data_IF_179640777519
#
_entry.id   IF_179640777519
#
_cell.length_a   1.000
_cell.length_b   1.000
_cell.length_c   1.000
_cell.angle_alpha   90.00
_cell.angle_beta   90.00
_cell.angle_gamma   90.00
#
_symmetry.space_group_name_H-M   'P 1'
#
loop_
_entity.id
_entity.type
_entity.pdbx_description
1 polymer ?
#
# COMPACT_ATOMS: atom_id res chain seq x y z
N UNK A 1 -16.26 -22.61 25.53
CA UNK A 1 -16.57 -21.94 24.19
C UNK A 1 -16.43 -20.54 24.07
N UNK A 2 -14.98 -20.72 23.39
CA UNK A 2 -14.63 -19.12 23.14
C UNK A 2 -16.17 -18.19 22.03
N UNK A 3 -16.62 -17.78 22.38
CA UNK A 3 -17.75 -16.94 21.94
C UNK A 3 -17.07 -15.82 21.14
N UNK A 4 -16.65 -16.40 19.66
CA UNK A 4 -16.95 -15.73 18.39
C UNK A 4 -17.22 -14.23 19.02
N UNK A 5 -16.33 -13.52 19.27
CA UNK A 5 -16.77 -11.38 18.23
C UNK A 5 -14.86 -11.50 18.57
N UNK A 6 -14.70 -12.77 17.01
CA UNK A 6 -13.82 -11.80 16.44
C UNK A 6 -14.40 -10.35 15.15
N UNK A 7 -14.25 -9.51 16.06
CA UNK A 7 -14.06 -8.48 14.95
C UNK A 7 -13.12 -8.87 13.87
N UNK A 8 -13.54 -9.19 12.81
CA UNK A 8 -12.60 -9.40 11.81
C UNK A 8 -12.47 -7.94 11.27
N UNK A 9 -11.17 -7.76 11.09
CA UNK A 9 -10.66 -6.06 11.50
C UNK A 9 -10.38 -6.27 9.23
N UNK A 10 -10.24 -7.63 8.75
CA UNK A 10 -9.77 -7.59 7.35
C UNK A 10 -10.93 -9.06 7.02
N UNK A 11 -11.73 -8.30 6.49
CA UNK A 11 -12.92 -9.23 6.03
C UNK A 11 -12.44 -10.17 4.85
N UNK A 12 -11.40 -9.94 4.08
CA UNK A 12 -11.11 -10.33 2.61
C UNK A 12 -9.37 -11.34 3.04
N UNK A 13 -9.17 -11.00 4.04
CA UNK A 13 -7.79 -11.44 4.64
C UNK A 13 -6.62 -10.87 3.35
N UNK A 14 -6.76 -9.99 2.98
CA UNK A 14 -5.57 -9.61 2.36
C UNK A 14 -4.76 -9.10 2.38
N UNK A 15 -4.64 -8.72 4.27
CA UNK A 15 -3.69 -7.99 5.04
C UNK A 15 -3.83 -6.72 5.05
N UNK A 16 -4.20 -5.66 4.57
CA UNK A 16 -4.98 -4.65 4.98
C UNK A 16 -6.21 -4.69 6.16
N UNK A 17 -6.60 -3.58 6.06
CA UNK A 17 -7.66 -3.40 7.03
C UNK A 17 -9.15 -2.98 6.69
N UNK A 18 -10.32 -3.67 7.34
CA UNK A 18 -11.83 -2.98 6.61
C UNK A 18 -11.79 -1.15 6.96
N UNK A 19 -11.21 -0.85 7.72
CA UNK A 19 -11.21 0.70 7.80
C UNK A 19 -9.86 1.36 7.03
N UNK A 20 -9.01 1.03 6.92
CA UNK A 20 -7.72 1.40 5.82
C UNK A 20 -8.56 0.88 4.19
N UNK A 21 -9.20 0.37 4.23
CA UNK A 21 -10.04 0.36 2.34
C UNK A 21 -11.29 1.29 2.75
N UNK A 22 -11.20 1.24 3.20
CA UNK A 22 -12.97 2.12 3.66
C UNK A 22 -12.69 3.70 3.65
N UNK A 23 -11.14 3.81 4.38
CA UNK A 23 -10.71 5.13 4.09
C UNK A 23 -10.23 5.42 2.87
N UNK A 24 -9.24 4.71 2.26
CA UNK A 24 -8.84 4.71 0.89
C UNK A 24 -9.24 4.33 -0.48
N UNK A 25 -11.32 4.10 -0.14
CA UNK A 25 -12.19 4.10 -1.09
C UNK A 25 -11.50 2.68 -1.91
N UNK A 26 -10.64 1.97 -1.55
CA UNK A 26 -11.03 0.03 -1.75
C UNK A 26 -11.79 -0.51 -1.05
N UNK A 27 -11.74 -2.13 -1.52
CA UNK A 27 -13.65 -3.09 -1.38
C UNK A 27 -13.32 -4.19 -0.27
N UNK A 28 -13.32 -3.83 1.11
CA UNK A 28 -12.77 -4.19 2.31
C UNK A 28 -12.89 -6.11 2.13
N UNK A 29 -13.88 -6.76 0.73
CA UNK A 29 -14.94 -8.05 0.73
C UNK A 29 -13.56 -8.39 -0.69
N UNK A 30 -12.64 -7.77 -1.11
CA UNK A 30 -12.06 -8.05 -2.14
C UNK A 30 -10.49 -7.67 -1.89
N UNK A 31 -10.01 -8.64 -2.07
CA UNK A 31 -8.40 -8.63 -1.98
C UNK A 31 -7.92 -8.34 -3.16
N UNK A 32 -7.45 -6.75 -2.93
CA UNK A 32 -6.90 -5.62 -4.08
C UNK A 32 -5.60 -5.35 -3.62
N UNK A 33 -5.27 -6.09 -2.11
CA UNK A 33 -3.85 -5.78 -1.78
C UNK A 33 -2.95 -5.66 -3.23
N UNK A 34 -3.05 -6.24 -3.92
CA UNK A 34 -1.71 -6.30 -5.50
C UNK A 34 -2.48 -5.46 -6.47
N UNK A 35 -3.34 -5.12 -6.28
CA UNK A 35 -3.33 -3.54 -6.68
C UNK A 35 -3.31 -1.92 -6.65
N UNK A 36 -2.93 -1.45 -7.24
CA UNK A 36 -2.55 0.12 -7.46
C UNK A 36 -3.65 0.95 -7.81
N UNK A 37 -4.69 1.51 -7.01
CA UNK A 37 -5.77 1.98 -6.92
C UNK A 37 -5.28 3.33 -7.94
N UNK A 38 -4.48 4.00 -7.77
CA UNK A 38 -4.22 5.75 -7.58
C UNK A 38 -3.20 5.88 -8.90
N UNK A 39 -2.62 4.75 -9.41
CA UNK A 39 -1.81 4.63 -10.48
C UNK A 39 -0.26 5.61 -10.22
N UNK A 40 0.41 5.30 -9.31
CA UNK A 40 1.12 5.84 -8.61
C UNK A 40 2.84 4.82 -8.70
N UNK A 41 2.51 3.42 -8.80
CA UNK A 41 3.23 2.68 -8.80
C UNK A 41 3.88 1.44 -7.70
N UNK A 42 3.03 2.18 -6.73
CA UNK A 42 2.62 1.18 -5.13
C UNK A 42 1.65 0.15 -5.03
N UNK A 43 1.73 -0.74 -4.54
CA UNK A 43 0.51 -1.62 -4.57
C UNK A 43 -0.37 -1.42 -2.82
N UNK A 44 -1.51 -1.02 -3.10
CA UNK A 44 -2.21 -0.83 -1.61
C UNK A 44 -1.69 -1.59 -0.78
N UNK A 45 -1.29 -2.82 -0.47
CA UNK A 45 -0.35 -3.15 0.42
C UNK A 45 0.26 -2.53 0.68
N UNK A 46 1.69 -2.59 0.23
CA UNK A 46 2.96 -1.55 -0.27
C UNK A 46 2.76 0.21 0.63
N UNK A 47 1.44 0.17 0.36
CA UNK A 47 0.94 1.45 1.38
C UNK A 47 0.54 1.82 2.97
N UNK A 48 -0.56 0.67 2.74
CA UNK A 48 -0.99 0.12 4.42
C UNK A 48 0.44 -0.21 5.05
N UNK A 49 1.58 -0.86 4.96
CA UNK A 49 2.40 -1.22 5.48
C UNK A 49 3.41 0.25 5.68
N UNK A 50 3.68 1.21 4.77
CA UNK A 50 3.71 2.08 5.13
C UNK A 50 2.80 3.34 5.89
N UNK A 51 1.77 3.30 5.72
CA UNK A 51 0.91 4.06 6.49
C UNK A 51 0.45 5.20 5.42
N UNK A 52 0.49 5.17 4.46
CA UNK A 52 0.22 5.84 3.31
C UNK A 52 -1.13 5.52 2.56
N UNK A 53 -1.65 6.77 2.30
CA UNK A 53 -3.24 6.23 1.45
C UNK A 53 -3.45 6.52 -0.11
N UNK A 54 -3.65 4.63 -0.28
CA UNK A 54 -4.02 4.02 -1.78
C UNK A 54 -4.74 5.13 -2.76
N UNK A 55 -5.56 5.90 -2.15
CA UNK A 55 -6.35 6.49 -3.33
C UNK A 55 -5.07 7.73 -2.98
N UNK A 56 -4.18 8.29 -3.24
CA UNK A 56 -3.65 9.12 -3.04
C UNK A 56 -1.95 9.27 -4.02
N UNK A 57 -1.87 9.36 -5.38
CA UNK A 57 -0.56 8.85 -5.23
C UNK A 57 0.57 10.30 -5.27
N UNK A 58 0.19 10.84 -4.47
CA UNK A 58 0.94 12.35 -3.44
C UNK A 58 1.83 12.00 -2.17
N UNK A 59 0.84 10.52 -1.86
CA UNK A 59 1.10 10.66 -0.51
C UNK A 59 1.53 9.06 -0.56
N UNK A 60 2.71 8.61 -0.89
CA UNK A 60 3.22 7.58 -1.49
C UNK A 60 4.17 6.72 0.00
N UNK A 61 4.46 5.75 -0.35
CA UNK A 61 6.00 4.85 0.66
C UNK A 61 7.10 5.93 -0.07
N UNK A 62 7.81 6.35 1.59
CA UNK A 62 9.12 7.02 1.22
C UNK A 62 10.17 5.74 1.42
N UNK A 63 10.08 5.17 -0.16
CA UNK A 63 11.46 4.32 -0.48
C UNK A 63 12.36 4.59 0.03
N UNK A 64 12.72 4.35 1.51
CA UNK A 64 14.21 4.79 2.43
C UNK A 64 15.53 4.96 1.58
N UNK A 65 15.54 6.30 0.73
CA UNK A 65 16.23 6.68 -0.22
C UNK A 65 17.89 6.88 0.75
N UNK A 66 18.35 5.74 1.21
CA UNK A 66 19.56 5.72 1.89
C UNK A 66 20.81 4.81 1.13
N UNK A 67 20.13 3.57 0.74
CA UNK A 67 20.89 2.63 -0.05
C UNK A 67 20.56 1.73 -1.58
N UNK A 68 19.86 2.38 -2.77
CA UNK A 68 19.65 2.18 -3.73
C UNK A 68 19.27 3.18 -4.92
N UNK A 69 20.19 4.10 -5.04
CA UNK A 69 20.46 4.67 -6.24
C UNK A 69 22.06 5.31 -6.22
N UNK A 70 22.93 4.82 -6.04
CA UNK A 70 24.35 5.42 -6.50
C UNK A 70 24.16 4.69 -8.21
N UNK A 71 23.30 6.18 -8.91
CA UNK A 71 23.96 6.38 -10.21
C UNK A 71 25.00 6.73 -10.14
N UNK A 72 25.74 5.88 -11.24
CA UNK A 72 26.99 6.57 -11.42
C UNK A 72 26.76 7.76 -12.67
N UNK A 73 26.69 9.58 -12.06
CA UNK A 73 26.60 10.34 -12.83
C UNK A 73 27.66 10.47 -13.88
N UNK A 74 27.97 9.79 -14.83
CA UNK A 74 29.21 9.75 -15.87
C UNK A 74 28.56 9.12 -16.68
N UNK A 75 28.24 9.71 -18.03
CA UNK A 75 29.08 11.29 -18.32
C UNK A 75 28.35 10.42 -20.21
N UNK A 76 28.34 12.14 -20.93
CA UNK A 76 28.31 11.96 -21.80
C UNK A 76 27.08 12.01 -22.69
N UNK A 77 26.66 13.10 -23.32
CA UNK A 77 25.66 13.30 -24.38
C UNK A 77 27.15 14.29 -25.02
N UNK A 78 27.95 13.76 -26.25
CA UNK A 78 28.06 14.49 -27.48
C UNK A 78 27.23 14.54 -28.49
#
# INVERSE_FOLDING_TARGET
>A
SSSGLTLDLDDDNDGMTDEYEMANELDPLLDDAAGDLDDDGYTNLEEFEAGTAANNANDKPRKSSVILKILPLILSAE
#
